data_IF_737101040828
#
_entry.id   IF_737101040828
#
_cell.length_a   1.000
_cell.length_b   1.000
_cell.length_c   1.000
_cell.angle_alpha   90.00
_cell.angle_beta   90.00
_cell.angle_gamma   90.00
#
_symmetry.space_group_name_H-M   'P 1'
#
loop_
_entity.id
_entity.type
_entity.pdbx_description
1 polymer ?
#
# COMPACT_ATOMS: atom_id res chain seq x y z
N UNK A 1 17.04 -9.88 -11.30
CA UNK A 1 16.59 -9.53 -10.99
C UNK A 1 16.18 -8.90 -9.86
N UNK A 2 15.90 -8.12 -9.95
CA UNK A 2 14.97 -7.65 -9.35
C UNK A 2 14.13 -7.34 -9.28
N UNK A 3 13.21 -7.68 -8.77
CA UNK A 3 12.26 -7.83 -8.30
C UNK A 3 11.98 -6.83 -7.36
N UNK A 4 11.38 -6.31 -6.99
CA UNK A 4 11.11 -5.19 -5.92
C UNK A 4 11.26 -4.07 -6.40
N UNK A 5 11.09 -3.56 -7.50
CA UNK A 5 11.67 -2.17 -7.60
C UNK A 5 10.28 -1.43 -7.36
N UNK A 6 10.56 -0.64 -6.37
CA UNK A 6 9.52 0.12 -5.64
C UNK A 6 8.87 0.95 -6.42
N UNK A 7 7.63 1.30 -6.07
CA UNK A 7 6.66 2.45 -6.92
C UNK A 7 6.24 3.05 -5.26
N UNK A 8 5.22 4.16 -6.07
CA UNK A 8 4.71 4.96 -5.05
C UNK A 8 3.56 5.42 -5.58
N UNK A 9 2.61 5.19 -4.42
CA UNK A 9 1.22 5.09 -4.37
C UNK A 9 0.51 6.25 -3.96
N UNK A 10 -1.01 6.25 -3.50
CA UNK A 10 -2.20 6.63 -2.89
C UNK A 10 -2.80 5.93 -2.03
N UNK A 11 -2.86 6.04 -1.00
CA UNK A 11 -3.70 5.17 -0.09
C UNK A 11 -5.46 5.47 -0.58
N UNK A 12 -6.44 4.46 -1.81
CA UNK A 12 -7.40 4.26 -1.56
C UNK A 12 -8.72 4.32 -0.62
N UNK A 13 -8.72 3.24 0.28
CA UNK A 13 -9.44 3.38 1.51
C UNK A 13 -8.49 2.07 2.20
N UNK A 14 -8.80 2.02 3.49
CA UNK A 14 -8.13 0.80 4.13
C UNK A 14 -8.89 0.55 5.25
N UNK A 15 -9.17 -0.69 5.42
CA UNK A 15 -10.14 -1.05 6.34
C UNK A 15 -9.46 -1.65 7.67
N UNK A 16 -9.41 -0.84 8.88
CA UNK A 16 -8.81 -1.32 10.32
C UNK A 16 -9.55 -3.06 10.32
N UNK A 17 -10.62 -2.98 10.47
CA UNK A 17 -11.66 -3.55 11.06
C UNK A 17 -11.44 -5.30 9.87
N UNK A 18 -11.14 -4.94 8.72
CA UNK A 18 -10.75 -6.05 8.03
C UNK A 18 -9.17 -5.91 7.31
N UNK A 19 -8.29 -5.13 7.77
CA UNK A 19 -7.52 -5.45 7.57
C UNK A 19 -6.55 -5.42 6.30
N UNK A 20 -6.98 -4.87 5.48
CA UNK A 20 -6.53 -4.65 4.00
C UNK A 20 -7.33 -3.39 2.95
N UNK A 21 -6.65 -3.23 2.03
CA UNK A 21 -7.20 -1.70 1.67
C UNK A 21 -6.79 -2.09 0.41
N UNK A 22 -6.68 -0.85 -0.50
CA UNK A 22 -6.59 -0.62 -2.17
C UNK A 22 -5.59 0.52 -2.03
N UNK A 23 -4.71 0.64 -2.96
CA UNK A 23 -3.46 1.70 -3.15
C UNK A 23 -3.54 1.98 -5.20
N UNK A 24 -3.93 3.65 -4.88
CA UNK A 24 -3.98 3.52 -6.37
C UNK A 24 -2.42 3.87 -6.91
N UNK A 25 -1.87 3.49 -7.98
CA UNK A 25 -0.68 3.50 -8.33
C UNK A 25 -0.67 4.72 -9.40
N UNK A 26 0.55 5.08 -9.45
CA UNK A 26 0.98 6.42 -10.34
C UNK A 26 0.20 5.75 -11.70
N UNK A 27 0.71 4.70 -12.18
CA UNK A 27 0.27 4.37 -13.52
C UNK A 27 -0.03 2.89 -12.95
N UNK A 28 -1.48 2.47 -13.64
CA UNK A 28 -1.50 1.04 -13.92
C UNK A 28 -2.76 0.55 -12.70
N UNK A 29 -2.72 -0.29 -12.49
CA UNK A 29 -4.44 -0.68 -11.98
C UNK A 29 -3.76 -0.45 -10.07
N UNK A 30 -5.10 -0.65 -9.74
CA UNK A 30 -4.90 -0.27 -8.25
C UNK A 30 -4.20 -1.67 -7.75
N UNK A 31 -3.41 -1.91 -6.48
CA UNK A 31 -3.09 -2.96 -5.79
C UNK A 31 -3.73 -3.11 -4.65
N UNK A 32 -3.83 -4.36 -4.14
CA UNK A 32 -4.28 -4.84 -2.71
C UNK A 32 -3.26 -4.69 -2.15
N UNK A 33 -3.43 -4.15 -0.55
CA UNK A 33 -2.45 -4.45 0.18
C UNK A 33 -2.93 -4.60 1.60
N UNK A 34 -2.65 -5.95 2.38
CA UNK A 34 -2.91 -6.50 3.87
C UNK A 34 -1.88 -5.94 4.60
N UNK A 35 -2.33 -5.63 6.12
CA UNK A 35 -1.56 -4.81 7.40
C UNK A 35 -0.33 -6.10 7.24
N UNK A 36 -0.35 -7.01 6.88
CA UNK A 36 1.13 -8.03 7.17
C UNK A 36 1.75 -7.08 6.43
N UNK A 37 1.90 -6.62 4.98
CA UNK A 37 2.58 -6.04 4.30
C UNK A 37 2.97 -4.33 4.77
N UNK A 38 2.26 -4.13 5.47
CA UNK A 38 2.65 -2.88 6.19
C UNK A 38 3.69 -2.83 6.66
N UNK A 39 4.93 -2.09 6.57
CA UNK A 39 5.93 -1.86 7.04
C UNK A 39 5.89 -0.99 8.51
N UNK A 40 6.59 -1.46 10.16
CA UNK A 40 6.58 -0.32 10.83
C UNK A 40 6.41 -0.90 12.31
N UNK A 41 6.49 -0.28 13.34
CA UNK A 41 6.18 -0.66 14.47
C UNK A 41 5.08 -0.69 14.95
N UNK A 42 3.86 -1.41 15.54
CA UNK A 42 3.12 -0.80 16.41
C UNK A 42 1.92 -1.41 15.41
N UNK A 43 1.22 0.13 15.53
CA UNK A 43 0.25 -0.63 15.11
C UNK A 43 0.29 -0.41 13.27
N UNK A 44 -0.09 -1.59 12.22
CA UNK A 44 -0.17 -1.11 10.98
C UNK A 44 -1.08 -0.46 10.49
N UNK A 45 -1.46 0.27 10.25
CA UNK A 45 -2.83 0.86 9.52
C UNK A 45 -2.47 1.86 8.37
N UNK A 46 -3.34 2.22 7.37
CA UNK A 46 -2.93 3.24 6.47
C UNK A 46 -4.25 4.21 6.42
N UNK A 47 -4.30 5.27 6.09
CA UNK A 47 -5.10 6.46 5.88
C UNK A 47 -5.68 6.25 4.55
N UNK A 48 -6.46 6.92 3.97
CA UNK A 48 -6.96 7.81 2.91
C UNK A 48 -6.12 8.54 2.88
N UNK A 49 -5.39 8.32 1.30
CA UNK A 49 -4.73 9.24 1.04
C UNK A 49 -3.59 9.46 1.23
N UNK A 50 -3.03 8.52 2.13
CA UNK A 50 -1.27 8.39 2.53
C UNK A 50 -0.93 8.06 1.65
N UNK A 51 0.29 8.70 1.27
CA UNK A 51 1.44 9.02 0.47
C UNK A 51 2.34 7.54 0.52
N UNK A 52 2.30 6.48 -0.24
CA UNK A 52 2.91 5.10 0.36
C UNK A 52 4.31 4.67 -0.77
N UNK A 53 4.96 4.08 -0.11
CA UNK A 53 5.80 3.01 -1.29
C UNK A 53 6.28 1.77 -1.48
N UNK A 54 5.91 1.27 -2.02
CA UNK A 54 5.70 -0.62 -2.02
C UNK A 54 6.39 -0.80 -3.29
N UNK A 55 6.46 -2.55 -2.92
CA UNK A 55 6.43 -3.02 -4.38
C UNK A 55 5.39 -3.72 -4.28
N UNK A 56 5.65 -4.01 -5.54
CA UNK A 56 4.26 -4.93 -6.62
C UNK A 56 4.61 -6.12 -6.83
N UNK A 57 3.91 -6.82 -6.19
CA UNK A 57 4.17 -8.25 -6.21
C UNK A 57 2.78 -8.88 -7.49
N UNK A 58 2.90 -9.53 -8.04
CA UNK A 58 1.70 -10.64 -9.06
C UNK A 58 1.60 -11.58 -8.20
N UNK A 59 0.04 -11.80 -7.97
CA UNK A 59 -0.31 -13.22 -6.81
C UNK A 59 -0.92 -13.83 -7.76
N UNK A 60 -2.07 -14.87 -6.97
CA UNK A 60 -2.75 -15.94 -7.38
C UNK A 60 -4.16 -14.38 -7.78
N UNK A 61 -4.50 -13.66 -6.85
CA UNK A 61 -5.18 -12.97 -6.95
C UNK A 61 -5.50 -11.68 -7.75
N UNK A 62 -4.13 -11.49 -8.18
CA UNK A 62 -3.81 -10.13 -8.65
C UNK A 62 -2.63 -9.66 -8.03
N UNK A 63 -2.49 -8.43 -8.47
CA UNK A 63 -1.62 -7.67 -7.78
C UNK A 63 -1.40 -6.56 -6.32
N UNK A 64 -0.42 -7.23 -5.84
CA UNK A 64 -0.43 -6.88 -4.56
C UNK A 64 0.48 -6.14 -3.93
N UNK A 65 0.45 -5.35 -3.52
CA UNK A 65 1.66 -4.27 -2.59
C UNK A 65 2.46 -4.91 -1.20
N UNK A 66 3.77 -5.26 -1.40
CA UNK A 66 4.56 -5.37 -0.44
C UNK A 66 5.58 -4.63 -0.08
N UNK A 67 5.71 -4.60 1.79
CA UNK A 67 6.82 -3.65 1.77
C UNK A 67 6.48 -2.63 2.14
N UNK A 68 5.00 -2.34 2.34
CA UNK A 68 4.51 -0.49 2.36
C UNK A 68 5.18 0.12 3.17
N UNK A 69 5.24 1.08 2.80
CA UNK A 69 5.85 2.23 3.76
C UNK A 69 5.41 3.56 3.65
N UNK A 70 4.63 4.17 4.67
CA UNK A 70 4.54 5.52 4.32
C UNK A 70 4.90 6.46 4.14
N UNK A 71 5.27 7.25 3.23
CA UNK A 71 5.54 8.44 2.98
C UNK A 71 5.46 9.46 3.56
N UNK A 72 4.24 9.81 3.70
CA UNK A 72 3.41 10.92 3.22
C UNK A 72 2.40 10.96 4.51
N UNK A 73 1.82 11.66 4.88
CA UNK A 73 0.68 11.38 5.63
C UNK A 73 -0.62 12.07 4.51
N UNK A 74 -1.73 11.61 4.36
CA UNK A 74 -2.62 12.44 3.34
C UNK A 74 -2.83 13.68 3.87
N UNK A 75 -3.44 14.81 3.17
CA UNK A 75 -3.51 16.18 3.07
C UNK A 75 -4.13 16.23 4.63
N UNK A 76 -3.61 16.89 5.42
CA UNK A 76 -4.17 17.80 6.85
C UNK A 76 -5.06 18.73 6.27
N UNK A 77 -6.56 19.07 7.37
CA UNK A 77 -6.91 20.27 7.34
C UNK A 77 -6.64 21.10 8.06
#
# INVERSE_FOLDING_TARGET
MSNGEKEQGTVKWFSVDKGYGFIQRTKGEDVFVHYSSIEGEGYRSLEERDVVEFEVVEGPKGLQAFHVVRIKAGPEI
#
